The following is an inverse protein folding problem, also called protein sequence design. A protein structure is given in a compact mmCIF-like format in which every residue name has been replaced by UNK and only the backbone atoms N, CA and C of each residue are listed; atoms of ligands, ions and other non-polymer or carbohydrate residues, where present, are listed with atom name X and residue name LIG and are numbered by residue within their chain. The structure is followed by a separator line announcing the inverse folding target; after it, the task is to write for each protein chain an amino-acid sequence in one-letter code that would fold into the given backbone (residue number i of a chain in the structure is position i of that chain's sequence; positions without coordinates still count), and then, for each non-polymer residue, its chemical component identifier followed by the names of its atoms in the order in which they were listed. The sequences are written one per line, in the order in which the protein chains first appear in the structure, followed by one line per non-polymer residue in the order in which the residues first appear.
data_IF_116687979056
#
_entry.id   IF_116687979056
#
_cell.length_a   1.000
_cell.length_b   1.000
_cell.length_c   1.000
_cell.angle_alpha   90.00
_cell.angle_beta   90.00
_cell.angle_gamma   90.00
#
_symmetry.space_group_name_H-M   'P 1'
#
loop_
_entity.id
_entity.type
_entity.pdbx_description
1 polymer ?
#
# COMPACT_ATOMS: atom_id res chain seq x y z
N UNK A 1 -18.88 2.79 9.37
CA UNK A 1 -18.77 1.70 8.24
C UNK A 1 -18.58 2.80 7.13
N UNK A 2 -17.90 2.56 6.18
CA UNK A 2 -17.58 2.68 5.16
C UNK A 2 -19.18 3.65 3.83
N UNK A 3 -19.36 4.09 3.43
CA UNK A 3 -20.97 4.59 2.75
C UNK A 3 -20.40 3.62 1.47
N UNK A 4 -19.03 3.85 0.82
CA UNK A 4 -18.97 3.58 -0.81
C UNK A 4 -18.99 2.10 -0.89
N UNK A 5 -18.91 1.41 0.35
CA UNK A 5 -18.97 0.34 0.39
C UNK A 5 -20.18 -0.21 1.02
N UNK A 6 -21.34 -0.95 -0.18
CA UNK A 6 -22.61 -1.16 0.36
C UNK A 6 -22.69 -2.40 1.40
N UNK A 7 -21.79 -3.03 1.19
CA UNK A 7 -21.67 -4.33 2.59
C UNK A 7 -21.52 -3.82 3.92
N UNK A 8 -20.62 -2.92 4.26
CA UNK A 8 -20.49 -2.18 4.66
C UNK A 8 -21.30 -1.43 5.77
N UNK A 9 -21.98 -0.52 4.18
CA UNK A 9 -23.55 0.13 4.86
C UNK A 9 -24.52 -0.55 5.19
N UNK A 10 -25.14 -1.41 4.87
CA UNK A 10 -26.18 -2.62 4.76
C UNK A 10 -26.06 -3.21 6.29
N UNK A 11 -24.35 -3.51 6.72
CA UNK A 11 -24.30 -4.25 8.10
C UNK A 11 -23.99 -3.28 9.20
N UNK A 12 -24.39 -1.58 8.89
CA UNK A 12 -24.22 -1.03 9.89
C UNK A 12 -25.54 -0.40 10.13
N UNK A 13 -26.74 -0.44 9.06
CA UNK A 13 -27.92 -0.27 9.06
C UNK A 13 -28.38 -1.24 9.48
N UNK A 14 -28.30 -2.86 9.53
CA UNK A 14 -28.67 -4.05 10.57
C UNK A 14 -28.49 -3.85 11.67
N UNK A 15 -27.09 -3.52 11.89
CA UNK A 15 -26.88 -3.11 13.23
C UNK A 15 -27.58 -2.18 14.48
N UNK A 16 -27.48 -1.08 13.50
CA UNK A 16 -28.55 0.07 14.29
C UNK A 16 -30.22 -0.36 14.55
N UNK A 17 -30.50 -1.42 13.74
CA UNK A 17 -32.03 -1.46 13.40
C UNK A 17 -32.18 -2.40 14.90
N UNK A 18 -31.08 -3.49 15.38
CA UNK A 18 -31.24 -4.03 16.47
C UNK A 18 -30.48 -3.81 17.65
N UNK A 19 -30.93 -1.88 17.79
CA UNK A 19 -30.22 -1.17 18.91
C UNK A 19 -28.47 -0.87 18.97
N UNK A 20 -28.11 -1.87 17.96
CA UNK A 20 -26.52 -1.23 18.47
C UNK A 20 -26.41 0.05 17.75
N UNK A 21 -24.93 0.36 18.11
CA UNK A 21 -24.18 1.73 17.66
C UNK A 21 -23.25 1.81 16.34
N UNK A 22 -23.95 2.53 15.47
CA UNK A 22 -22.98 2.46 14.45
C UNK A 22 -22.34 4.57 14.04
N UNK A 23 -21.54 4.00 13.21
CA UNK A 23 -21.45 5.46 12.41
C UNK A 23 -20.87 5.12 10.95
N UNK A 24 -21.39 5.98 10.18
CA UNK A 24 -21.72 6.05 8.50
C UNK A 24 -20.88 7.21 7.57
N UNK A 25 -19.72 6.56 7.54
CA UNK A 25 -18.96 8.01 6.86
C UNK A 25 -18.56 7.96 5.48
N UNK A 26 -18.79 8.80 4.65
CA UNK A 26 -18.38 9.07 3.17
C UNK A 26 -18.74 10.75 2.61
N UNK A 27 -19.31 10.56 1.44
CA UNK A 27 -19.64 11.53 0.87
C UNK A 27 -21.12 11.77 0.48
N UNK A 28 -22.21 11.14 0.69
CA UNK A 28 -23.70 11.28 0.60
C UNK A 28 -23.83 12.13 1.92
N UNK A 29 -25.11 13.18 1.66
CA UNK A 29 -25.05 14.02 2.52
C UNK A 29 -26.01 13.34 3.68
N UNK A 30 -26.48 12.70 3.85
CA UNK A 30 -26.87 11.45 4.94
C UNK A 30 -26.26 10.83 5.62
N UNK A 31 -24.82 10.98 5.40
CA UNK A 31 -23.54 10.26 5.83
C UNK A 31 -23.58 11.06 7.70
N UNK A 32 -23.04 10.25 8.75
CA UNK A 32 -22.78 10.95 10.17
C UNK A 32 -21.72 11.92 9.87
N UNK A 33 -20.80 11.40 9.65
CA UNK A 33 -19.62 12.16 8.93
C UNK A 33 -18.92 11.72 7.16
N UNK A 34 -19.06 13.47 6.70
CA UNK A 34 -18.92 13.41 5.37
C UNK A 34 -18.02 14.17 4.82
N UNK A 35 -17.45 14.43 4.05
CA UNK A 35 -16.41 15.13 2.85
C UNK A 35 -17.14 15.71 1.94
N UNK A 36 -16.79 17.04 2.00
CA UNK A 36 -17.30 18.24 0.86
C UNK A 36 -16.03 18.64 0.36
N UNK A 37 -16.62 19.08 -0.74
CA UNK A 37 -15.67 20.35 -1.46
C UNK A 37 -13.74 19.28 -1.54
N UNK A 38 -14.04 18.49 -1.81
CA UNK A 38 -12.51 17.48 -1.47
C UNK A 38 -11.84 18.39 -3.26
N UNK A 39 -10.44 18.88 -2.39
CA UNK A 39 -9.73 19.33 -3.44
C UNK A 39 -8.01 18.90 -3.18
N UNK A 40 -7.56 19.07 -4.30
CA UNK A 40 -5.68 18.28 -4.22
C UNK A 40 -5.04 19.81 -3.74
N UNK A 41 -4.26 19.67 -2.65
CA UNK A 41 -2.99 20.63 -1.80
C UNK A 41 -1.91 20.76 -2.50
N UNK A 42 -1.04 21.38 -2.10
CA UNK A 42 0.55 21.91 -2.17
C UNK A 42 0.92 21.55 -1.84
N UNK A 43 0.66 20.26 -0.24
CA UNK A 43 1.79 19.39 0.56
C UNK A 43 1.62 17.85 -0.54
N UNK A 44 0.78 17.67 -1.88
CA UNK A 44 0.81 16.62 -2.48
C UNK A 44 -0.46 15.75 -1.85
N UNK A 45 -1.11 15.98 -1.09
CA UNK A 45 -2.35 14.98 -0.75
C UNK A 45 -4.19 15.81 -0.85
N UNK A 46 -4.76 16.06 -0.19
CA UNK A 46 -5.85 16.52 -0.45
C UNK A 46 -6.72 17.33 1.12
N UNK A 47 -7.23 18.66 0.44
CA UNK A 47 -7.88 19.56 1.28
C UNK A 47 -9.70 19.60 1.46
N UNK A 48 -10.44 19.17 2.38
CA UNK A 48 -11.33 18.60 2.27
C UNK A 48 -12.39 19.41 3.46
N UNK A 49 -13.54 19.73 2.92
CA UNK A 49 -14.19 20.02 4.77
C UNK A 49 -15.25 18.48 5.33
N UNK A 50 -15.14 18.90 7.12
CA UNK A 50 -15.17 17.81 7.24
C UNK A 50 -16.42 17.94 7.70
N UNK A 51 -17.71 17.30 7.90
CA UNK A 51 -19.16 17.49 8.32
C UNK A 51 -19.28 16.43 9.52
N UNK A 52 -19.92 16.76 10.47
CA UNK A 52 -21.02 15.35 10.79
C UNK A 52 -22.23 15.77 11.42
N UNK A 53 -23.34 15.10 11.05
CA UNK A 53 -24.77 14.78 11.09
C UNK A 53 -25.26 16.37 10.28
N UNK A 54 -24.59 16.70 9.46
CA UNK A 54 -24.88 18.01 8.05
C UNK A 54 -24.00 19.22 8.90
N UNK A 55 -23.80 19.30 9.64
CA UNK A 55 -23.04 20.62 10.32
C UNK A 55 -21.52 20.68 10.10
N UNK A 56 -20.85 21.66 9.72
CA UNK A 56 -19.35 21.63 9.67
C UNK A 56 -18.63 21.56 10.54
N UNK A 57 -17.90 20.83 10.27
CA UNK A 57 -16.89 20.83 11.89
C UNK A 57 -15.67 21.81 11.17
N UNK A 58 -14.87 21.63 9.99
CA UNK A 58 -14.00 22.61 9.63
C UNK A 58 -12.83 21.89 8.50
N UNK A 59 -12.05 22.47 8.09
CA UNK A 59 -10.85 22.05 7.14
C UNK A 59 -10.13 21.29 7.23
N UNK A 60 -10.08 20.13 6.78
CA UNK A 60 -8.85 19.15 7.01
C UNK A 60 -8.04 18.77 6.12
N UNK A 61 -6.73 18.93 6.25
CA UNK A 61 -5.74 19.22 5.24
C UNK A 61 -5.15 17.80 5.71
N UNK A 62 -4.95 16.72 4.50
CA UNK A 62 -4.07 15.60 4.78
C UNK A 62 -2.79 15.62 3.42
N UNK A 63 -1.68 15.06 3.82
CA UNK A 63 -0.64 14.90 3.23
C UNK A 63 -0.59 13.81 1.83
N UNK A 64 -1.90 12.89 2.07
CA UNK A 64 -2.47 11.62 1.76
C UNK A 64 -2.80 11.65 0.56
N UNK A 65 -2.31 11.43 -0.73
CA UNK A 65 -2.88 11.49 -2.18
C UNK A 65 -4.50 10.97 -2.43
N UNK A 66 -5.19 11.41 -3.11
CA UNK A 66 -6.59 10.48 -3.37
C UNK A 66 -7.95 9.94 -2.51
N UNK A 67 -8.66 10.01 -3.11
CA UNK A 67 -10.23 9.93 -2.24
C UNK A 67 -10.32 8.85 -0.86
N UNK A 68 -9.66 7.63 -1.37
CA UNK A 68 -9.71 6.33 -0.33
C UNK A 68 -8.71 7.28 0.97
N UNK A 69 -7.78 8.19 0.40
CA UNK A 69 -7.04 8.45 2.01
C UNK A 69 -8.34 9.38 2.75
N UNK A 70 -8.90 10.12 1.84
CA UNK A 70 -10.12 11.05 2.38
C UNK A 70 -10.83 10.60 3.30
N UNK A 71 -11.64 9.23 2.67
CA UNK A 71 -12.25 8.18 3.61
C UNK A 71 -11.78 7.81 4.79
N UNK A 72 -10.10 7.05 4.23
CA UNK A 72 -9.32 6.71 5.74
C UNK A 72 -9.66 7.78 7.10
N UNK A 73 -9.15 9.47 6.49
CA UNK A 73 -9.57 10.12 7.34
C UNK A 73 -10.87 10.54 7.98
N UNK A 74 -11.81 10.50 7.20
CA UNK A 74 -13.56 10.10 8.26
C UNK A 74 -13.61 9.15 9.00
N UNK A 75 -13.05 7.96 8.83
CA UNK A 75 -12.90 7.20 9.41
C UNK A 75 -12.22 7.50 10.69
N UNK A 76 -10.80 7.81 10.82
CA UNK A 76 -10.36 7.97 11.95
C UNK A 76 -11.16 9.19 12.57
N UNK A 77 -11.60 10.36 12.37
CA UNK A 77 -12.17 11.63 12.86
C UNK A 77 -13.45 10.47 13.69
N UNK A 78 -14.43 9.84 12.96
CA UNK A 78 -15.59 9.04 13.39
C UNK A 78 -15.00 8.68 14.84
N UNK A 79 -13.78 7.94 14.95
CA UNK A 79 -13.03 7.37 16.28
C UNK A 79 -12.83 8.67 16.86
N UNK A 80 -11.95 9.51 16.50
CA UNK A 80 -11.56 10.64 17.57
C UNK A 80 -12.58 11.00 17.79
N UNK A 81 -13.86 11.41 17.33
CA UNK A 81 -15.18 12.25 18.01
C UNK A 81 -15.69 11.45 18.87
N UNK A 82 -15.71 10.33 18.52
CA UNK A 82 -16.50 9.23 19.51
C UNK A 82 -15.79 8.94 20.79
N UNK A 83 -14.17 9.01 20.83
CA UNK A 83 -13.40 9.54 21.57
C UNK A 83 -13.48 10.57 22.64
N UNK A 84 -13.85 11.69 22.00
CA UNK A 84 -14.34 12.70 22.91
C UNK A 84 -12.86 13.99 22.48
N UNK A 85 -12.06 13.95 21.37
CA UNK A 85 -10.66 13.96 20.84
C UNK A 85 -11.53 15.51 20.24
N UNK A 86 -10.55 16.61 20.31
CA UNK A 86 -10.82 18.17 20.35
C UNK A 86 -10.45 17.94 18.43
N UNK A 87 -11.68 18.56 17.65
CA UNK A 87 -11.29 18.64 16.69
C UNK A 87 -10.08 19.36 15.72
N UNK A 88 -9.34 20.06 16.56
CA UNK A 88 -8.77 20.93 16.26
C UNK A 88 -7.51 20.08 16.50
N UNK A 89 -7.24 18.95 17.35
CA UNK A 89 -5.98 18.32 17.88
C UNK A 89 -6.11 17.16 16.92
N UNK A 90 -7.26 16.61 16.36
CA UNK A 90 -7.32 15.69 15.53
C UNK A 90 -6.59 16.42 13.74
N UNK A 91 -7.12 17.65 13.50
CA UNK A 91 -6.90 18.23 12.00
C UNK A 91 -5.69 18.29 11.80
N UNK A 92 -4.95 18.82 13.02
CA UNK A 92 -3.44 19.27 13.17
C UNK A 92 -2.61 17.81 13.10
N UNK A 93 -3.02 16.64 13.73
CA UNK A 93 -2.65 15.50 13.87
C UNK A 93 -2.69 15.21 12.53
N UNK A 94 -3.75 14.74 11.70
CA UNK A 94 -3.54 14.50 10.26
C UNK A 94 -3.06 15.68 9.48
N UNK A 95 -2.48 17.09 9.71
CA UNK A 95 -1.86 17.50 8.74
C UNK A 95 -0.31 17.30 9.17
N UNK A 96 0.35 17.01 10.16
CA UNK A 96 1.67 16.41 10.11
C UNK A 96 1.61 14.40 9.57
N UNK A 97 0.22 14.00 9.58
CA UNK A 97 0.37 12.76 9.33
C UNK A 97 1.32 12.45 7.67
N UNK A 98 2.48 11.43 7.41
CA UNK A 98 2.58 11.46 6.29
C UNK A 98 2.50 9.97 5.56
N UNK A 99 1.54 8.99 6.36
CA UNK A 99 1.17 7.91 6.21
C UNK A 99 1.51 6.72 6.65
N UNK A 100 0.85 5.49 6.81
CA UNK A 100 1.45 4.39 7.45
C UNK A 100 2.75 3.75 6.69
N UNK A 101 4.09 3.65 7.04
CA UNK A 101 5.07 3.20 6.79
C UNK A 101 4.80 1.71 5.36
N UNK A 102 5.79 1.38 4.46
CA UNK A 102 5.43 1.09 4.02
C UNK A 102 4.05 0.71 3.06
N UNK A 103 3.95 1.99 2.35
CA UNK A 103 2.60 2.32 1.69
C UNK A 103 3.07 3.36 0.66
N UNK A 104 3.86 2.24 -0.81
CA UNK A 104 4.51 3.36 -1.60
C UNK A 104 5.41 4.65 -1.15
N UNK A 105 6.20 3.96 -0.04
CA UNK A 105 7.13 5.32 0.33
C UNK A 105 8.34 4.73 -0.01
N UNK A 106 8.70 5.92 -0.31
CA UNK A 106 10.33 5.90 -1.45
C UNK A 106 11.22 6.50 -0.17
N UNK A 107 12.47 4.82 0.17
CA UNK A 107 13.28 5.11 1.06
C UNK A 107 14.44 5.53 0.75
N UNK A 108 14.61 6.18 -0.76
CA UNK A 108 15.65 6.94 -0.86
C UNK A 108 15.99 6.72 -2.49
N UNK A 109 17.06 7.45 -3.00
CA UNK A 109 17.91 7.05 -4.43
C UNK A 109 19.35 7.41 -4.13
N UNK A 110 19.79 6.29 -4.79
CA UNK A 110 21.32 6.04 -4.78
C UNK A 110 21.46 6.04 -6.24
N UNK A 111 22.81 6.51 -6.66
CA UNK A 111 23.43 6.38 -7.74
C UNK A 111 22.45 6.43 -9.23
N UNK A 112 20.96 7.45 -9.18
CA UNK A 112 20.27 7.28 -9.94
C UNK A 112 19.37 6.17 -9.98
N UNK A 113 19.52 5.41 -8.80
CA UNK A 113 18.37 4.01 -8.44
C UNK A 113 17.31 4.05 -7.74
N UNK A 114 16.24 4.59 -7.40
CA UNK A 114 15.45 4.69 -7.08
C UNK A 114 14.75 3.74 -6.04
N UNK A 115 14.40 3.56 -4.56
CA UNK A 115 14.02 2.46 -3.82
C UNK A 115 12.32 2.27 -3.22
N UNK A 116 11.51 2.03 -3.86
CA UNK A 116 10.30 2.11 -3.26
C UNK A 116 9.75 0.96 -2.54
N UNK A 117 9.55 1.31 -1.04
CA UNK A 117 8.84 0.01 -0.28
C UNK A 117 6.96 0.33 -0.55
N UNK A 118 6.84 -1.20 -0.57
CA UNK A 118 4.95 -1.32 -0.24
C UNK A 118 4.61 -2.35 0.10
N UNK A 119 3.79 -2.60 1.42
CA UNK A 119 3.13 -3.80 2.01
C UNK A 119 2.00 -4.26 1.29
N UNK A 120 1.95 -4.00 -0.27
CA UNK A 120 1.07 -4.66 -1.23
C UNK A 120 1.69 -6.46 -1.48
N UNK A 121 0.55 -7.02 -0.60
CA UNK A 121 1.01 -8.92 -0.67
C UNK A 121 -0.78 -9.02 -1.30
N UNK A 122 -1.17 -8.50 -1.72
CA UNK A 122 -2.72 -9.39 -2.10
C UNK A 122 -2.50 -8.66 -3.78
N UNK A 123 -3.00 -9.45 -5.09
CA UNK A 123 -2.71 -9.58 -6.69
C UNK A 123 -3.28 -8.15 -6.74
N UNK A 124 -4.50 -7.44 -6.05
CA UNK A 124 -5.26 -6.37 -6.89
C UNK A 124 -4.26 -5.00 -6.08
N UNK A 125 -3.72 -5.56 -4.74
CA UNK A 125 -2.77 -4.45 -4.33
C UNK A 125 -1.35 -4.63 -5.14
N UNK A 126 -0.62 -5.40 -5.37
CA UNK A 126 0.45 -5.29 -6.34
C UNK A 126 0.57 -4.57 -8.23
N UNK A 127 -1.09 -4.68 -8.19
CA UNK A 127 -1.35 -4.15 -9.35
C UNK A 127 -1.74 -2.56 -9.64
N UNK A 128 -1.97 -1.69 -8.52
CA UNK A 128 -2.20 -0.64 -7.95
C UNK A 128 -0.92 -0.14 -7.86
N UNK A 129 -0.23 -0.82 -6.90
CA UNK A 129 1.76 -0.07 -6.55
C UNK A 129 2.06 -0.63 -8.34
N UNK A 130 1.94 -1.24 -8.90
CA UNK A 130 2.97 -1.37 -9.99
C UNK A 130 2.41 0.08 -11.51
N UNK A 131 0.74 -0.04 -10.73
CA UNK A 131 0.26 1.08 -12.10
C UNK A 131 0.91 2.57 -11.26
N UNK A 132 0.73 3.03 -9.89
CA UNK A 132 1.03 3.99 -9.24
C UNK A 132 2.88 4.56 -9.60
N UNK A 133 3.56 3.23 -9.72
CA UNK A 133 4.91 3.19 -10.21
C UNK A 133 5.31 3.91 -11.84
N UNK A 134 3.84 3.11 -12.19
CA UNK A 134 4.39 3.82 -13.88
C UNK A 134 4.04 5.28 -14.10
N UNK A 135 2.97 5.49 -13.50
CA UNK A 135 2.29 6.83 -13.29
C UNK A 135 3.00 7.86 -12.91
N UNK A 136 4.06 7.01 -12.02
CA UNK A 136 5.17 8.75 -11.06
C UNK A 136 6.82 7.99 -11.90
N UNK A 137 6.98 7.35 -12.08
CA UNK A 137 8.35 7.59 -12.72
C UNK A 137 8.41 6.84 -14.23
N UNK A 138 7.32 7.32 -15.28
CA UNK A 138 7.42 6.58 -16.58
C UNK A 138 7.93 5.60 -17.00
N UNK A 139 8.69 6.07 -18.51
CA UNK A 139 9.51 4.62 -18.71
C UNK A 139 11.00 3.77 -17.91
N UNK A 140 10.74 4.57 -17.27
CA UNK A 140 11.96 3.97 -16.20
C UNK A 140 11.75 2.66 -15.93
N UNK A 141 12.98 2.02 -16.06
CA UNK A 141 12.89 0.01 -16.09
C UNK A 141 12.57 0.14 -14.29
N UNK A 142 11.23 -0.82 -14.36
CA UNK A 142 10.75 -0.96 -12.97
C UNK A 142 11.26 -2.73 -12.58
N UNK A 143 11.86 -2.41 -11.50
CA UNK A 143 12.25 -4.16 -10.72
C UNK A 143 11.17 -4.54 -9.94
N UNK A 144 10.54 -5.26 -10.29
CA UNK A 144 9.80 -5.78 -8.81
C UNK A 144 9.61 -7.24 -7.88
N UNK A 145 10.83 -6.48 -6.86
CA UNK A 145 11.01 -7.78 -5.80
C UNK A 145 9.84 -8.11 -4.85
N UNK A 146 9.15 -9.31 -4.80
CA UNK A 146 8.05 -9.89 -4.27
C UNK A 146 8.00 -10.50 -3.19
N UNK A 147 8.02 -10.63 -1.96
CA UNK A 147 7.94 -11.71 -0.96
C UNK A 147 6.90 -12.10 -0.38
N UNK A 148 6.14 -12.99 -0.97
CA UNK A 148 4.82 -13.81 -0.52
C UNK A 148 4.82 -13.92 0.37
N UNK A 149 3.20 -13.08 1.16
CA UNK A 149 2.95 -13.78 2.33
C UNK A 149 1.84 -14.57 2.67
N UNK A 150 2.74 -15.45 3.23
CA UNK A 150 1.78 -16.50 3.90
C UNK A 150 1.45 -17.87 2.81
N UNK A 151 1.44 -19.70 2.75
CA UNK A 151 1.28 -20.65 1.73
C UNK A 151 0.06 -20.24 1.63
N UNK A 152 -1.13 -19.82 2.56
CA UNK A 152 -2.61 -20.15 1.97
C UNK A 152 -3.18 -19.52 1.25
N UNK A 153 -2.68 -18.00 1.64
CA UNK A 153 -2.55 -17.35 0.56
C UNK A 153 -2.30 -17.33 -1.00
N UNK A 154 -0.88 -17.50 -0.91
CA UNK A 154 -0.28 -17.96 -2.20
C UNK A 154 -0.68 -18.77 -2.64
N UNK A 155 -0.96 -20.29 -2.11
CA UNK A 155 -1.41 -21.35 -2.70
C UNK A 155 -2.91 -20.86 -3.51
N UNK A 156 -4.03 -20.03 -2.78
CA UNK A 156 -5.61 -19.48 -3.02
C UNK A 156 -5.36 -19.11 -4.20
N UNK A 157 -4.88 -17.81 -4.63
CA UNK A 157 -4.56 -16.70 -5.45
C UNK A 157 -3.29 -16.96 -6.21
N UNK A 158 -3.10 -18.14 -6.63
CA UNK A 158 -1.87 -18.41 -7.42
C UNK A 158 -1.83 -17.48 -8.74
N UNK A 159 -3.18 -17.89 -9.13
CA UNK A 159 -3.27 -17.82 -10.67
C UNK A 159 -3.18 -16.05 -11.05
N UNK A 160 -3.86 -15.31 -9.55
CA UNK A 160 -4.43 -14.14 -10.21
C UNK A 160 -2.54 -13.40 -9.40
N UNK A 161 -2.01 -13.95 -8.92
CA UNK A 161 -0.40 -13.32 -8.20
C UNK A 161 0.84 -13.49 -9.88
N UNK A 162 0.35 -14.65 -10.69
CA UNK A 162 1.13 -14.91 -11.67
C UNK A 162 1.04 -13.74 -12.90
N UNK A 163 -0.25 -13.13 -12.81
CA UNK A 163 -1.19 -12.35 -13.89
C UNK A 163 -0.39 -10.45 -13.16
N UNK A 164 0.25 -10.92 -11.44
CA UNK A 164 -0.09 -9.27 -11.05
C UNK A 164 0.84 -8.40 -11.79
N UNK A 165 2.12 -9.15 -12.25
CA UNK A 165 3.36 -7.97 -12.23
C UNK A 165 3.60 -7.73 -13.94
N UNK A 166 2.20 -7.69 -14.76
CA UNK A 166 2.75 -7.30 -16.14
C UNK A 166 3.22 -6.05 -16.43
N UNK A 167 3.32 -4.87 -15.47
CA UNK A 167 3.76 -3.39 -15.33
C UNK A 167 5.17 -3.78 -15.53
N UNK A 168 5.40 -4.63 -14.19
CA UNK A 168 6.92 -4.68 -13.71
C UNK A 168 7.46 -5.23 -15.36
N UNK A 169 8.84 -4.58 -15.40
CA UNK A 169 9.91 -5.06 -16.16
C UNK A 169 10.98 -6.35 -16.27
N UNK A 170 11.54 -6.46 -14.98
CA UNK A 170 11.91 -7.26 -13.96
C UNK A 170 11.12 -7.43 -12.90
N UNK A 171 10.97 -8.84 -12.66
CA UNK A 171 10.35 -9.52 -11.24
C UNK A 171 11.30 -11.12 -10.97
N UNK A 172 11.47 -10.46 -9.37
CA UNK A 172 12.34 -11.02 -8.54
C UNK A 172 11.27 -11.96 -7.37
N UNK A 173 11.06 -12.77 -7.33
CA UNK A 173 10.38 -13.62 -5.99
C UNK A 173 11.27 -14.10 -5.47
N UNK A 174 10.92 -14.13 -3.84
CA UNK A 174 11.19 -14.94 -3.29
C UNK A 174 11.08 -16.21 -2.41
N UNK A 175 11.19 -17.06 -1.61
CA UNK A 175 10.50 -17.92 -0.94
C UNK A 175 9.09 -16.72 0.06
N UNK A 176 8.51 -17.81 0.21
CA UNK A 176 7.38 -18.09 1.15
C UNK A 176 7.48 -17.41 2.43
N UNK A 177 7.15 -15.94 3.15
CA UNK A 177 7.27 -15.61 4.32
C UNK A 177 5.94 -16.33 4.98
N UNK A 178 6.45 -17.53 6.37
CA UNK A 178 4.95 -18.39 6.35
C UNK A 178 4.48 -17.14 7.61
N UNK A 179 4.92 -16.31 8.10
CA UNK A 179 3.77 -15.79 9.00
C UNK A 179 3.67 -16.70 10.50
N UNK A 180 2.47 -16.84 10.64
CA UNK A 180 2.50 -17.90 11.47
C UNK A 180 1.85 -19.23 11.22
N UNK A 181 2.03 -19.37 9.38
CA UNK A 181 1.50 -20.82 8.99
C UNK A 181 2.76 -21.65 9.29
N UNK A 182 2.17 -22.84 9.31
CA UNK A 182 3.09 -24.12 9.11
C UNK A 182 3.10 -24.03 7.71
N UNK A 183 4.88 -24.09 7.62
CA UNK A 183 5.32 -24.89 6.23
C UNK A 183 4.59 -25.66 5.33
N UNK A 184 3.92 -25.12 4.40
CA UNK A 184 2.88 -25.71 2.99
C UNK A 184 4.07 -26.52 2.20
N UNK A 185 4.84 -27.84 1.77
CA UNK A 185 5.64 -27.77 0.81
C UNK A 185 4.80 -28.23 -0.20
N UNK A 186 3.43 -28.05 -0.33
CA UNK A 186 2.78 -28.07 -1.77
C UNK A 186 3.74 -26.83 -2.48
N UNK A 187 3.49 -25.61 -2.14
CA UNK A 187 3.75 -24.50 -2.85
C UNK A 187 4.62 -23.29 -2.54
N UNK A 188 5.25 -22.85 -2.83
CA UNK A 188 6.83 -22.39 -3.35
C UNK A 188 6.80 -20.77 -3.70
N UNK A 189 7.48 -19.74 -3.66
CA UNK A 189 7.78 -19.05 -4.94
C UNK A 189 8.54 -19.20 -6.25
N UNK A 190 9.11 -20.72 -6.02
CA UNK A 190 9.75 -21.43 -7.69
C UNK A 190 8.27 -21.52 -7.98
N UNK A 191 7.22 -22.55 -7.35
CA UNK A 191 5.64 -22.75 -8.43
C UNK A 191 4.71 -21.43 -8.77
N UNK A 192 5.48 -20.34 -7.88
CA UNK A 192 4.65 -18.84 -8.63
C UNK A 192 5.31 -18.61 -10.33
N UNK A 193 6.70 -18.37 -9.89
CA UNK A 193 7.23 -17.70 -11.23
C UNK A 193 6.72 -19.21 -12.67
N UNK A 194 6.91 -19.86 -11.96
CA UNK A 194 7.01 -21.24 -13.40
C UNK A 194 5.60 -20.95 -13.91
N UNK A 195 4.51 -20.63 -12.71
CA UNK A 195 3.35 -20.18 -13.61
C UNK A 195 2.95 -18.55 -14.26
N UNK A 196 4.28 -17.97 -13.82
CA UNK A 196 3.97 -15.99 -14.70
C UNK A 196 4.07 -16.46 -16.40
N UNK A 197 3.25 -15.92 -17.17
CA UNK A 197 3.97 -15.39 -18.38
C UNK A 197 4.62 -14.14 -18.55
N UNK A 198 5.70 -13.91 -18.09
CA UNK A 198 6.75 -12.85 -17.41
C UNK A 198 7.75 -13.48 -18.54
N UNK A 199 8.31 -11.89 -19.34
CA UNK A 199 9.60 -12.51 -19.96
C UNK A 199 11.29 -12.60 -19.35
N UNK A 200 10.79 -11.80 -17.78
CA UNK A 200 11.99 -11.70 -16.89
C UNK A 200 11.18 -11.92 -15.59
N UNK A 201 10.88 -13.09 -15.16
CA UNK A 201 10.83 -13.51 -13.77
C UNK A 201 11.73 -14.34 -13.49
N UNK A 202 12.38 -14.18 -11.99
CA UNK A 202 13.13 -15.13 -11.47
C UNK A 202 12.63 -15.42 -10.16
N UNK A 203 13.25 -16.78 -9.59
CA UNK A 203 12.93 -16.93 -8.63
C UNK A 203 14.58 -17.22 -7.67
N UNK A 204 14.62 -16.53 -6.40
CA UNK A 204 16.08 -16.52 -5.89
C UNK A 204 15.14 -16.86 -4.14
N UNK A 205 15.97 -17.57 -3.33
CA UNK A 205 15.26 -18.35 -2.48
C UNK A 205 15.35 -17.22 -0.97
N UNK A 206 15.95 -16.77 -0.96
CA UNK A 206 16.73 -15.94 0.31
C UNK A 206 17.09 -14.47 -0.08
N UNK A 207 16.54 -13.81 1.10
CA UNK A 207 16.62 -12.15 0.61
C UNK A 207 18.33 -11.52 0.82
N UNK A 208 18.72 -12.37 1.01
CA UNK A 208 20.43 -12.12 0.76
C UNK A 208 20.69 -12.57 -0.82
N UNK A 209 20.29 -13.37 -1.22
CA UNK A 209 20.34 -13.96 -2.63
C UNK A 209 19.71 -12.83 -3.64
N UNK A 210 18.69 -12.28 -3.37
CA UNK A 210 18.01 -11.32 -4.01
C UNK A 210 18.16 -9.62 -3.58
N UNK A 211 19.20 -9.67 -2.58
CA UNK A 211 19.90 -8.48 -2.66
C UNK A 211 21.47 -8.27 -3.12
N UNK A 212 21.69 -9.87 -3.41
CA UNK A 212 23.12 -9.42 -3.97
C UNK A 212 23.11 -9.21 -5.44
N UNK A 213 21.94 -10.23 -6.02
CA UNK A 213 21.36 -10.10 -7.49
C UNK A 213 20.78 -8.62 -7.76
N UNK A 214 19.73 -7.97 -7.25
CA UNK A 214 19.56 -6.39 -7.39
C UNK A 214 21.02 -5.68 -6.68
N UNK A 215 21.65 -5.94 -6.39
CA UNK A 215 22.94 -4.57 -6.10
C UNK A 215 23.95 -4.38 -7.04
N UNK A 216 24.05 -5.82 -7.91
CA UNK A 216 24.94 -5.87 -8.91
C UNK A 216 23.95 -5.55 -10.41
N UNK A 217 22.34 -6.01 -10.83
CA UNK A 217 21.97 -6.07 -11.98
C UNK A 217 21.25 -4.47 -11.95
N UNK A 218 21.12 -3.74 -10.89
CA UNK A 218 20.34 -2.30 -11.00
C UNK A 218 21.40 -1.15 -11.42
N UNK A 219 20.57 -0.44 -12.51
CA UNK A 219 21.48 0.69 -13.48
C UNK A 219 20.89 2.08 -13.14
N UNK A 220 21.20 2.91 -13.07
CA UNK A 220 21.02 4.17 -12.80
C UNK A 220 19.94 4.35 -13.57
N UNK A 221 18.64 5.09 -12.97
CA UNK A 221 17.53 5.06 -14.02
C UNK A 221 16.74 4.05 -13.73
N UNK A 222 16.87 3.22 -12.97
CA UNK A 222 16.22 1.51 -11.98
C UNK A 222 15.13 2.39 -11.25
N UNK A 223 14.48 1.49 -10.85
CA UNK A 223 13.26 1.55 -9.78
C UNK A 223 13.00 0.38 -9.22
N UNK A 224 13.34 -0.12 -8.17
CA UNK A 224 13.10 -1.38 -6.83
C UNK A 224 11.85 -0.74 -6.54
N UNK A 225 11.18 -1.40 -6.70
CA UNK A 225 9.92 -1.73 -5.84
C UNK A 225 9.94 -3.05 -4.62
N UNK A 226 9.77 -3.03 -3.74
CA UNK A 226 10.36 -4.25 -2.80
C UNK A 226 8.52 -4.49 -1.90
N UNK A 227 8.03 -5.22 -2.43
CA UNK A 227 6.41 -6.13 -2.17
C UNK A 227 6.20 -7.38 -1.12
N UNK A 228 5.34 -6.79 -0.53
CA UNK A 228 5.03 -7.50 0.66
C UNK A 228 4.71 -6.81 2.03
N UNK A 229 4.41 -8.08 2.64
CA UNK A 229 3.66 -7.79 4.20
C UNK A 229 4.88 -8.76 5.01
N UNK A 230 5.86 -9.18 4.37
CA UNK A 230 7.12 -9.89 5.42
C UNK A 230 8.00 -8.74 6.00
N UNK A 231 9.41 -9.46 5.52
CA UNK A 231 10.73 -8.88 5.83
C UNK A 231 11.29 -8.51 4.47
N UNK A 232 10.60 -8.63 3.36
CA UNK A 232 11.31 -8.06 2.49
C UNK A 232 11.67 -6.47 1.80
N UNK A 233 11.16 -5.93 2.95
CA UNK A 233 11.46 -4.38 2.81
C UNK A 233 12.83 -3.91 2.90
N UNK A 234 13.79 -5.40 3.99
CA UNK A 234 14.97 -4.99 3.98
C UNK A 234 16.24 -5.32 3.13
N UNK A 235 15.71 -5.74 1.81
CA UNK A 235 16.02 -5.83 0.32
C UNK A 235 16.37 -4.78 0.21
N UNK A 236 15.57 -3.65 -0.41
CA UNK A 236 15.35 -2.49 -0.78
C UNK A 236 16.52 -1.92 0.33
N UNK A 237 16.64 -1.90 1.52
CA UNK A 237 17.33 -0.88 2.41
C UNK A 237 19.03 -1.29 2.62
N UNK A 238 19.03 -2.47 2.39
CA UNK A 238 20.27 -3.08 1.88
C UNK A 238 21.33 -2.57 1.03
N UNK A 239 19.85 -2.71 -0.30
CA UNK A 239 20.59 -2.57 -1.80
C UNK A 239 21.16 -1.43 -1.72
N UNK A 240 20.31 -0.08 -1.35
CA UNK A 240 20.76 1.50 -0.97
C UNK A 240 22.05 1.60 -0.29
N UNK A 241 21.78 0.75 0.50
CA UNK A 241 23.32 1.00 1.40
C UNK A 241 24.62 -0.30 0.81
N UNK A 242 24.16 -0.67 -0.26
CA UNK A 242 25.75 -1.11 -0.91
C UNK A 242 25.91 -0.42 -2.00
N UNK A 243 24.91 0.31 -2.66
CA UNK A 243 25.12 1.05 -3.80
C UNK A 243 25.82 2.44 -3.21
N UNK A 244 25.55 3.25 -2.17
CA UNK A 244 26.43 4.06 -1.45
C UNK A 244 27.46 3.77 -0.93
N UNK A 245 27.86 2.67 -0.69
CA UNK A 245 29.47 1.99 -0.42
C UNK A 245 30.37 2.20 -1.37
N UNK A 246 30.30 1.68 -2.58
CA UNK A 246 30.95 1.38 -4.19
C UNK A 246 31.40 2.40 -4.50
N UNK A 247 30.86 3.79 -4.09
CA UNK A 247 31.71 5.08 -4.23
C UNK A 247 32.77 5.33 -3.32
N UNK A 248 33.24 4.66 -2.38
CA UNK A 248 34.29 4.77 -1.59
C UNK A 248 35.33 3.95 -1.93
#
# INVERSE_FOLDING_TARGET
ACAQDRFARDLAEDWAARGGRARVYGRRRDDDYRADSIAPNNAGGSDFLACRNGDTMGLVRTRLPGEHNVLNVLAALAVADELGVDFNVFRNAVAEYRGAGRRFEVKGEVRGVTVVDDYAHHPTEIKATLEAARRRFGDRPVWAMFQPHTFSRTRTLMAEFAESFVKADHVIVTEIFASREARDPSVSGADLVRRMQHRDARFVKTLDEATDLLATSLEPGDVLLTLGAGDGNRVGEEVLRRLAMEDR
#
